data_IF_206622621984
#
_entry.id   IF_206622621984
#
_cell.length_a   1.000
_cell.length_b   1.000
_cell.length_c   1.000
_cell.angle_alpha   90.00
_cell.angle_beta   90.00
_cell.angle_gamma   90.00
#
_symmetry.space_group_name_H-M   'P 1'
#
loop_
_entity.id
_entity.type
_entity.pdbx_description
1 polymer ?
#
# COMPACT_ATOMS: atom_id res chain seq x y z
N UNK A 1 60.90 -20.68 -5.31
CA UNK A 1 59.95 -20.68 -6.38
C UNK A 1 58.83 -21.99 -6.77
N UNK A 2 58.53 -22.92 -5.98
CA UNK A 2 57.62 -23.75 -6.49
C UNK A 2 56.76 -23.44 -4.63
N UNK A 3 57.34 -23.26 -3.83
CA UNK A 3 56.89 -22.96 -2.68
C UNK A 3 55.68 -21.51 -2.56
N UNK A 4 56.34 -20.30 -3.71
CA UNK A 4 56.04 -19.28 -3.70
C UNK A 4 54.49 -18.97 -4.59
N UNK A 5 55.09 -19.92 -5.99
CA UNK A 5 53.82 -19.83 -7.02
C UNK A 5 52.81 -20.82 -6.13
N UNK A 6 52.86 -22.01 -5.39
CA UNK A 6 51.56 -22.60 -4.71
C UNK A 6 50.52 -21.59 -3.91
N UNK A 7 51.72 -20.74 -2.64
CA UNK A 7 50.89 -19.92 -1.98
C UNK A 7 50.16 -18.97 -2.87
N UNK A 8 50.76 -18.36 -3.84
CA UNK A 8 50.08 -17.46 -4.91
C UNK A 8 48.79 -18.08 -5.27
N UNK A 9 48.98 -19.02 -5.94
CA UNK A 9 47.50 -19.62 -6.30
C UNK A 9 46.20 -20.00 -5.51
N UNK A 10 46.67 -20.35 -4.06
CA UNK A 10 46.19 -20.42 -2.65
C UNK A 10 45.22 -19.19 -2.38
N UNK A 11 45.86 -18.43 -2.76
CA UNK A 11 45.54 -16.70 -2.21
C UNK A 11 44.38 -16.37 -3.11
N UNK A 12 44.88 -16.51 -4.66
CA UNK A 12 43.76 -16.79 -5.57
C UNK A 12 42.14 -17.41 -5.78
N UNK A 13 42.34 -18.13 -4.81
CA UNK A 13 41.30 -19.38 -5.19
C UNK A 13 40.46 -18.79 -3.88
N UNK A 14 41.55 -18.24 -2.66
CA UNK A 14 40.14 -17.85 -1.62
C UNK A 14 39.09 -16.48 -2.05
N UNK A 15 39.45 -15.51 -2.84
CA UNK A 15 39.09 -14.33 -3.42
C UNK A 15 37.56 -14.93 -4.16
N UNK A 16 37.85 -16.30 -4.54
CA UNK A 16 36.47 -16.42 -5.32
C UNK A 16 35.28 -16.72 -4.87
N UNK A 17 35.47 -17.15 -3.01
CA UNK A 17 34.21 -17.84 -1.96
C UNK A 17 33.52 -16.72 -1.63
N UNK A 18 33.33 -15.61 -1.74
CA UNK A 18 32.69 -14.36 -0.86
C UNK A 18 32.04 -13.72 -2.07
N UNK A 19 30.85 -14.37 -3.17
CA UNK A 19 29.83 -13.94 -3.80
C UNK A 19 28.92 -13.78 -3.20
N UNK A 20 28.93 -11.73 -2.91
CA UNK A 20 27.22 -11.49 -2.38
C UNK A 20 26.53 -12.30 -3.14
N UNK A 21 25.23 -12.68 -2.47
CA UNK A 21 23.64 -12.97 -3.41
C UNK A 21 23.62 -11.71 -3.63
N UNK A 22 23.60 -11.51 -4.58
CA UNK A 22 22.74 -10.12 -5.78
C UNK A 22 20.94 -10.40 -5.45
N UNK A 23 21.00 -9.78 -4.58
CA UNK A 23 19.30 -9.62 -4.20
C UNK A 23 18.21 -9.11 -5.47
N UNK A 24 18.38 -9.96 -6.53
CA UNK A 24 17.54 -9.18 -7.65
C UNK A 24 16.30 -9.14 -7.30
N UNK A 25 15.66 -9.37 -6.39
CA UNK A 25 14.51 -9.20 -5.76
C UNK A 25 13.43 -7.62 -5.19
N UNK A 26 12.50 -7.34 -5.69
CA UNK A 26 11.40 -6.54 -5.40
C UNK A 26 10.92 -6.96 -4.30
N UNK A 27 11.63 -6.25 -2.67
CA UNK A 27 11.15 -6.90 -1.23
C UNK A 27 10.43 -6.34 -1.12
N UNK A 28 8.89 -6.25 -0.71
CA UNK A 28 7.88 -5.31 -0.08
C UNK A 28 8.44 -4.67 0.83
N UNK A 29 8.38 -3.13 0.68
CA UNK A 29 8.43 -2.15 1.94
C UNK A 29 7.92 -1.95 2.85
N UNK A 30 6.32 -1.95 2.20
CA UNK A 30 5.47 -2.09 3.99
C UNK A 30 3.93 -2.27 2.87
N UNK A 31 3.18 -2.67 3.75
CA UNK A 31 1.70 -2.66 3.16
C UNK A 31 0.64 -1.88 4.03
N UNK A 32 -0.79 -1.84 3.31
CA UNK A 32 -1.31 -1.30 4.05
C UNK A 32 -3.09 -2.06 3.61
N UNK A 33 -3.77 -2.53 4.39
CA UNK A 33 -3.18 -2.65 6.25
C UNK A 33 -2.06 -3.21 6.65
N UNK A 34 -1.23 -3.17 7.23
CA UNK A 34 0.12 -3.73 7.49
C UNK A 34 -0.24 -5.05 8.45
N UNK A 35 0.99 -6.20 8.36
CA UNK A 35 0.34 -7.36 8.38
C UNK A 35 -0.04 -7.54 9.74
N UNK A 36 -0.71 -8.27 10.27
CA UNK A 36 -1.38 -8.65 11.59
C UNK A 36 -2.62 -7.02 12.61
N UNK A 37 -1.85 -6.07 11.13
CA UNK A 37 -3.48 -4.62 11.91
C UNK A 37 -4.17 -5.02 12.09
N UNK A 38 -5.33 -4.52 12.46
CA UNK A 38 -6.68 -4.33 12.83
C UNK A 38 -7.46 -3.23 12.55
N UNK A 39 -8.43 -3.32 10.96
CA UNK A 39 -8.94 -2.03 10.84
C UNK A 39 -10.76 -2.16 10.88
N UNK A 40 -10.98 -0.78 10.73
CA UNK A 40 -12.84 -0.95 10.81
C UNK A 40 -13.24 -1.50 8.84
N UNK A 41 -14.20 -1.87 9.06
CA UNK A 41 -14.64 -2.75 8.34
C UNK A 41 -15.46 -1.48 7.38
N UNK A 42 -15.02 -1.44 5.73
CA UNK A 42 -15.51 -0.70 5.08
C UNK A 42 -14.86 -1.08 3.79
N UNK A 43 -14.69 0.03 2.48
CA UNK A 43 -13.86 0.21 1.47
C UNK A 43 -12.19 0.03 1.98
N UNK A 44 -11.98 -0.85 2.15
CA UNK A 44 -10.15 -1.30 2.84
C UNK A 44 -9.28 -0.72 1.54
N UNK A 45 -8.51 0.44 1.14
CA UNK A 45 -7.37 0.42 0.70
C UNK A 45 -6.82 -0.50 0.71
N UNK A 46 -6.01 -1.55 -0.01
CA UNK A 46 -4.91 -2.81 0.05
C UNK A 46 -3.80 -2.05 -1.17
N UNK A 47 -2.71 -1.51 -0.44
CA UNK A 47 -1.19 -1.36 -1.00
C UNK A 47 -0.20 -1.93 -0.13
N UNK A 48 0.62 -2.25 -1.19
CA UNK A 48 1.70 -2.90 -1.56
C UNK A 48 2.79 -1.72 -1.85
N UNK A 49 3.95 -1.51 -1.58
CA UNK A 49 4.93 -0.86 -1.63
C UNK A 49 6.34 -1.66 -1.81
N UNK A 50 7.23 -1.99 -2.78
CA UNK A 50 8.46 -2.09 -3.27
C UNK A 50 9.86 -1.62 -3.08
N UNK A 51 10.14 -2.18 -3.15
CA UNK A 51 11.89 -1.11 -3.20
C UNK A 51 12.17 -0.67 -4.29
N UNK A 52 11.80 -1.10 -5.51
CA UNK A 52 11.37 -0.97 -6.43
C UNK A 52 10.59 -0.23 -7.61
N UNK A 53 10.60 -0.28 -8.48
CA UNK A 53 9.81 0.34 -9.78
C UNK A 53 9.28 -1.06 -10.09
N UNK A 54 7.52 -1.12 -10.07
CA UNK A 54 7.33 -2.06 -10.29
C UNK A 54 6.46 -2.00 -12.04
N UNK A 55 6.65 -3.04 -12.73
CA UNK A 55 6.73 -3.29 -14.38
C UNK A 55 5.07 -2.54 -14.69
N UNK A 56 4.90 -1.13 -15.15
CA UNK A 56 4.00 -0.33 -15.81
C UNK A 56 3.60 -0.96 -17.21
N UNK A 57 2.11 -1.93 -16.93
CA UNK A 57 1.30 -2.33 -18.19
C UNK A 57 0.01 -1.63 -18.20
N UNK A 58 -0.52 -0.98 -19.53
CA UNK A 58 -1.53 -1.31 -19.59
C UNK A 58 -3.08 -1.85 -18.76
N UNK A 59 -2.58 -2.92 -19.03
CA UNK A 59 -3.80 -4.34 -18.81
C UNK A 59 -3.44 -4.48 -17.09
N UNK A 60 -2.51 -4.46 -16.61
CA UNK A 60 -2.10 -5.36 -15.20
C UNK A 60 -2.01 -6.58 -15.34
N UNK A 61 -1.16 -7.17 -16.78
CA UNK A 61 -1.09 -8.47 -17.04
C UNK A 61 0.37 -8.85 -15.99
N UNK A 62 0.17 -9.95 -15.08
CA UNK A 62 0.86 -10.57 -14.46
C UNK A 62 0.92 -9.70 -12.98
N UNK A 63 -0.11 -8.85 -12.85
CA UNK A 63 -0.35 -8.79 -11.68
C UNK A 63 -1.57 -9.07 -10.55
N UNK A 64 -1.83 -9.12 -9.61
CA UNK A 64 -2.84 -10.03 -8.85
C UNK A 64 -2.90 -9.25 -7.17
N UNK A 65 -4.00 -8.94 -6.98
CA UNK A 65 -4.18 -8.85 -5.22
C UNK A 65 -5.71 -9.60 -5.30
N UNK A 66 -5.35 -10.64 -4.35
CA UNK A 66 -6.91 -11.30 -4.01
C UNK A 66 -7.07 -11.05 -2.47
N UNK A 67 -7.72 -11.04 -1.93
CA UNK A 67 -8.36 -10.95 -0.82
C UNK A 67 -9.39 -12.02 -0.24
N UNK A 68 -8.79 -12.72 0.97
CA UNK A 68 -10.50 -14.24 1.47
C UNK A 68 -10.23 -14.32 2.61
N UNK A 69 -11.54 -14.07 2.89
CA UNK A 69 -11.85 -14.70 4.82
C UNK A 69 -11.27 -15.77 5.30
N UNK A 70 -11.13 -15.81 6.54
CA UNK A 70 -10.59 -17.22 7.10
C UNK A 70 -11.02 -18.75 6.80
N UNK A 71 -11.87 -18.87 5.97
CA UNK A 71 -12.68 -20.01 5.67
C UNK A 71 -12.09 -19.78 3.75
N UNK A 72 -11.69 -18.88 3.13
CA UNK A 72 -10.69 -19.14 2.04
C UNK A 72 -12.47 -18.25 0.72
N UNK A 73 -13.00 -18.15 1.70
CA UNK A 73 -14.02 -17.16 0.65
C UNK A 73 -13.31 -15.79 -0.22
N UNK A 74 -13.83 -15.57 -1.26
CA UNK A 74 -12.87 -14.56 -2.03
C UNK A 74 -13.49 -13.59 -1.54
N UNK A 75 -13.15 -12.34 -1.17
CA UNK A 75 -13.86 -10.67 -1.24
C UNK A 75 -14.03 -10.22 -2.24
N UNK A 76 -14.78 -9.12 -2.44
CA UNK A 76 -15.13 -8.30 -3.73
C UNK A 76 -13.56 -7.18 -3.85
N UNK A 77 -13.14 -7.22 -4.63
CA UNK A 77 -11.83 -6.43 -4.95
C UNK A 77 -12.38 -5.43 -6.19
N UNK A 78 -11.96 -4.29 -6.07
CA UNK A 78 -11.47 -3.13 -6.99
C UNK A 78 -11.25 -3.22 -8.08
N UNK A 79 -10.68 -2.35 -9.10
CA UNK A 79 -9.59 -2.09 -10.02
C UNK A 79 -7.81 -2.12 -9.23
N UNK A 80 -7.45 -2.98 -10.10
CA UNK A 80 -6.06 -3.08 -10.02
C UNK A 80 -5.33 -1.88 -10.36
N UNK A 81 -4.54 -1.51 -9.21
CA UNK A 81 -3.74 0.05 -9.87
C UNK A 81 -2.44 -0.20 -10.05
N UNK A 82 -1.25 -0.32 -10.26
CA UNK A 82 0.33 0.14 -10.41
C UNK A 82 0.78 1.71 -10.46
N UNK A 83 1.66 2.37 -9.30
CA UNK A 83 2.01 3.75 -10.07
C UNK A 83 3.60 3.64 -9.00
N UNK A 84 4.28 3.49 -9.82
CA UNK A 84 6.25 3.27 -9.79
C UNK A 84 6.01 2.67 -8.35
N UNK A 85 6.49 2.15 -7.14
CA UNK A 85 6.85 0.96 -6.58
C UNK A 85 5.43 0.54 -5.98
N UNK A 86 4.40 1.11 -6.41
CA UNK A 86 3.21 0.87 -5.52
C UNK A 86 2.39 -0.40 -6.34
N UNK A 87 1.94 -1.31 -6.11
CA UNK A 87 0.73 -1.93 -6.22
C UNK A 87 -0.60 -1.86 -5.09
N UNK A 88 -1.89 -1.47 -5.74
CA UNK A 88 -2.98 -1.35 -5.10
C UNK A 88 -4.47 -1.74 -5.76
N UNK A 89 -5.40 -1.78 -4.67
CA UNK A 89 -7.06 -2.35 -4.96
C UNK A 89 -7.50 -1.15 -3.35
N UNK A 90 -8.89 -1.60 -3.80
CA UNK A 90 -9.55 -1.65 -2.69
C UNK A 90 -10.28 -2.78 -2.60
N UNK A 91 -10.89 -3.18 -1.89
CA UNK A 91 -11.36 -4.16 -1.38
C UNK A 91 -12.88 -3.48 -0.49
N UNK A 92 -14.24 -4.50 -0.43
CA UNK A 92 -15.07 -4.47 0.21
C UNK A 92 -15.27 -5.25 1.09
N UNK A 93 -14.90 -5.09 2.36
CA UNK A 93 -14.54 -5.73 3.73
C UNK A 93 -15.88 -5.82 4.80
N UNK A 94 -16.84 -6.33 4.93
CA UNK A 94 -17.94 -6.41 6.16
C UNK A 94 -17.83 -6.99 7.34
N UNK A 95 -17.71 -8.01 7.11
CA UNK A 95 -18.06 -9.17 8.37
C UNK A 95 -16.49 -9.19 9.26
N UNK A 96 -16.52 -9.22 10.57
CA UNK A 96 -15.49 -8.93 11.33
C UNK A 96 -14.74 -10.80 10.98
N UNK A 97 -13.08 -10.39 11.64
CA UNK A 97 -12.44 -11.54 11.42
C UNK A 97 -11.14 -11.29 10.75
N UNK A 98 -10.48 -12.24 10.36
CA UNK A 98 -9.06 -12.33 9.59
C UNK A 98 -9.59 -12.87 8.15
N UNK A 99 -8.27 -11.80 7.70
CA UNK A 99 -8.41 -11.50 5.66
C UNK A 99 -6.82 -11.68 5.38
N UNK A 100 -7.11 -12.59 4.59
CA UNK A 100 -5.31 -12.99 3.90
C UNK A 100 -5.18 -11.96 2.60
N UNK A 101 -4.55 -11.78 2.19
CA UNK A 101 -4.20 -10.47 0.99
C UNK A 101 -3.11 -11.94 0.11
N UNK A 102 -3.28 -12.21 -1.15
CA UNK A 102 -2.39 -13.08 -1.70
C UNK A 102 -1.91 -11.79 -2.92
N UNK A 103 -0.92 -11.34 -2.99
CA UNK A 103 -0.22 -10.93 -4.35
C UNK A 103 0.43 -11.52 -5.02
N UNK A 104 0.18 -10.79 -6.32
CA UNK A 104 1.43 -11.44 -7.21
C UNK A 104 1.85 -9.80 -8.39
N UNK A 105 3.38 -9.82 -8.34
CA UNK A 105 3.63 -8.30 -8.96
C UNK A 105 4.68 -8.32 -9.55
N UNK A 106 5.08 -8.12 -11.18
CA UNK A 106 6.24 -8.09 -11.64
C UNK A 106 7.19 -6.99 -11.78
N UNK A 107 8.05 -7.02 -11.31
CA UNK A 107 9.42 -6.11 -11.41
C UNK A 107 9.90 -5.61 -12.78
N UNK A 108 10.41 -4.60 -12.86
CA UNK A 108 10.83 -3.71 -13.86
C UNK A 108 12.09 -4.44 -14.90
N UNK A 109 12.41 -5.45 -14.16
CA UNK A 109 13.57 -6.45 -14.82
C UNK A 109 12.78 -7.89 -15.54
N UNK A 110 11.08 -7.93 -15.01
CA UNK A 110 10.41 -8.99 -15.47
C UNK A 110 10.03 -9.89 -14.68
N UNK A 111 10.57 -10.25 -13.50
CA UNK A 111 10.63 -11.14 -12.74
C UNK A 111 9.16 -10.69 -12.24
N UNK A 112 8.20 -11.63 -11.95
CA UNK A 112 7.52 -12.41 -11.00
C UNK A 112 7.64 -13.05 -9.70
N UNK A 113 7.37 -11.59 -8.67
CA UNK A 113 7.11 -12.08 -7.29
C UNK A 113 5.82 -11.98 -6.57
N UNK A 114 5.49 -13.26 -5.56
CA UNK A 114 4.50 -13.62 -5.08
C UNK A 114 4.45 -13.36 -3.84
N UNK A 115 3.58 -13.28 -3.03
CA UNK A 115 3.52 -13.32 -1.43
C UNK A 115 2.24 -12.99 -0.48
N UNK A 116 2.14 -13.45 0.13
CA UNK A 116 0.87 -13.19 1.25
C UNK A 116 1.20 -12.39 2.53
N UNK A 117 -0.01 -11.99 3.37
CA UNK A 117 -0.30 -11.60 4.46
C UNK A 117 -1.21 -11.34 5.34
N UNK A 118 -1.58 -11.41 6.60
CA UNK A 118 -2.83 -10.87 6.68
C UNK A 118 -3.19 -9.93 7.66
N UNK A 119 -4.52 -9.68 7.74
CA UNK A 119 -4.79 -8.39 8.57
C UNK A 119 -6.08 -8.71 9.26
N UNK A 120 -6.65 -7.55 10.08
CA UNK A 120 -8.24 -8.23 10.73
C UNK A 120 -8.97 -7.22 10.22
N UNK A 121 -10.21 -7.25 10.49
CA UNK A 121 -11.47 -6.31 10.57
C UNK A 121 -12.33 -6.41 11.52
N UNK A 122 -12.72 -5.43 12.07
CA UNK A 122 -13.95 -5.26 13.03
C UNK A 122 -14.73 -4.42 12.35
N UNK A 123 -16.00 -4.56 12.18
CA UNK A 123 -17.43 -3.46 11.73
C UNK A 123 -18.20 -3.25 13.12
N UNK A 124 -17.84 -2.07 14.03
CA UNK A 124 -18.48 -1.07 14.81
C UNK A 124 -19.66 0.03 13.97
N UNK A 125 -19.12 0.16 12.50
CA UNK A 125 -19.98 0.98 11.86
C UNK A 125 -21.62 0.11 11.44
N UNK A 126 -21.53 -0.87 11.36
CA UNK A 126 -22.82 -1.68 10.70
C UNK A 126 -22.49 -1.85 9.19
N UNK A 127 -21.17 -1.60 8.53
CA UNK A 127 -20.87 -1.33 7.13
C UNK A 127 -21.59 -2.68 6.50
N UNK A 128 -22.19 -2.68 5.40
CA UNK A 128 -22.63 -3.57 4.52
C UNK A 128 -21.73 -3.66 3.15
N UNK A 129 -21.08 -5.16 2.87
CA UNK A 129 -20.36 -5.62 1.64
C UNK A 129 -20.97 -4.77 0.42
N UNK A 130 -19.84 -4.37 -0.13
CA UNK A 130 -19.92 -3.98 -1.75
C UNK A 130 -20.19 -4.96 -2.75
N UNK A 131 -20.50 -5.23 -3.93
CA UNK A 131 -19.89 -6.01 -4.96
C UNK A 131 -19.08 -5.31 -5.71
N UNK A 132 -18.20 -6.20 -6.18
CA UNK A 132 -17.03 -5.76 -7.15
C UNK A 132 -17.14 -4.72 -8.40
N UNK A 133 -18.19 -4.61 -8.46
CA UNK A 133 -19.13 -3.77 -9.70
C UNK A 133 -19.26 -2.06 -8.96
N UNK A 134 -19.66 -2.39 -8.01
CA UNK A 134 -19.91 -0.92 -7.02
C UNK A 134 -18.54 -0.46 -6.38
N UNK A 135 -17.42 -1.20 -6.41
CA UNK A 135 -16.38 -0.81 -5.78
C UNK A 135 -15.59 0.00 -6.53
N UNK A 136 -15.58 1.76 -6.36
CA UNK A 136 -15.17 2.59 -7.52
C UNK A 136 -13.80 2.41 -7.37
N UNK A 137 -13.03 2.61 -8.86
CA UNK A 137 -11.95 2.50 -9.27
C UNK A 137 -11.07 3.55 -8.77
N UNK A 138 -11.27 3.56 -7.59
CA UNK A 138 -10.70 4.67 -6.61
C UNK A 138 -8.98 4.57 -6.74
N UNK A 139 -8.01 5.39 -7.21
CA UNK A 139 -6.82 5.54 -6.91
C UNK A 139 -6.66 4.88 -5.12
N UNK A 140 -5.84 4.22 -4.94
CA UNK A 140 -5.91 3.44 -3.35
C UNK A 140 -5.58 4.38 -2.19
N UNK A 141 -4.81 5.98 -3.11
CA UNK A 141 -4.48 6.90 -2.22
C UNK A 141 -5.64 7.74 -1.35
N UNK A 142 -7.08 7.95 -2.19
CA UNK A 142 -7.84 8.29 -1.82
C UNK A 142 -8.57 7.51 -0.61
N UNK A 143 -7.98 6.35 -0.26
CA UNK A 143 -8.90 5.78 0.84
C UNK A 143 -8.21 5.47 1.98
N UNK A 144 -6.60 6.10 1.92
CA UNK A 144 -6.01 5.92 2.94
C UNK A 144 -6.29 7.61 3.68
N UNK A 145 -6.99 7.67 3.71
CA UNK A 145 -7.74 9.09 5.18
C UNK A 145 -6.71 9.05 5.43
N UNK A 146 -5.16 9.92 6.15
CA UNK A 146 -4.61 10.50 7.07
C UNK A 146 -5.60 10.46 7.87
N UNK A 147 -4.99 9.49 9.04
CA UNK A 147 -5.08 9.47 10.48
C UNK A 147 -4.62 10.99 11.33
N UNK A 148 -5.86 12.05 10.72
CA UNK A 148 -5.59 12.95 11.81
C UNK A 148 -5.59 12.87 12.89
N UNK A 149 -3.98 12.64 13.77
CA UNK A 149 -4.17 12.75 14.74
C UNK A 149 -5.44 13.99 15.84
N UNK A 150 -6.10 13.20 16.72
CA UNK A 150 -7.11 14.39 17.03
C UNK A 150 -6.10 15.80 17.65
N UNK A 151 -6.80 17.00 16.94
CA UNK A 151 -6.56 18.01 17.48
C UNK A 151 -7.55 18.74 17.87
N UNK A 152 -7.33 18.48 19.57
CA UNK A 152 -7.69 19.14 20.26
C UNK A 152 -8.58 20.46 20.41
N UNK A 153 -9.96 20.26 20.40
CA UNK A 153 -10.90 21.78 20.96
C UNK A 153 -9.92 22.93 20.22
N UNK A 154 -10.48 23.82 19.16
CA UNK A 154 -10.84 25.16 19.32
C UNK A 154 -12.18 25.42 19.40
N UNK A 155 -12.98 25.51 20.49
CA UNK A 155 -13.69 26.50 20.48
C UNK A 155 -13.60 27.73 19.93
N UNK A 156 -14.13 27.90 18.82
CA UNK A 156 -13.86 29.74 18.23
C UNK A 156 -15.69 30.08 18.21
N UNK A 157 -15.97 30.62 19.29
CA UNK A 157 -17.28 31.57 19.33
C UNK A 157 -16.91 32.79 18.24
N UNK A 158 -17.47 33.15 17.42
CA UNK A 158 -16.97 34.52 16.68
C UNK A 158 -18.59 35.05 16.02
N UNK A 159 -19.37 35.25 16.92
CA UNK A 159 -20.18 36.25 16.32
C UNK A 159 -19.69 37.92 15.86
N UNK A 160 -19.06 37.65 14.90
CA UNK A 160 -18.49 38.90 14.54
C UNK A 160 -19.73 39.51 13.41
N UNK A 161 -20.51 40.04 13.85
CA UNK A 161 -21.49 41.32 12.72
C UNK A 161 -20.48 41.89 12.05
N UNK A 162 -20.46 42.24 11.09
CA UNK A 162 -20.03 42.83 9.63
C UNK A 162 -21.26 43.93 9.21
N UNK A 163 -21.67 45.12 10.40
CA UNK A 163 -22.17 46.01 10.25
C UNK A 163 -21.48 47.04 9.13
N UNK A 164 -21.93 47.01 7.72
CA UNK A 164 -21.26 48.22 6.88
C UNK A 164 -21.94 49.51 7.73
N UNK A 165 -20.99 50.70 7.52
CA UNK A 165 -21.51 51.60 7.57
C UNK A 165 -20.42 52.46 6.22
N UNK A 166 -21.21 52.96 5.13
CA UNK A 166 -21.08 54.23 3.82
C UNK A 166 -21.36 55.58 5.02
N UNK A 167 -20.31 56.15 4.53
CA UNK A 167 -20.13 57.84 5.03
C UNK A 167 -19.05 58.05 4.25
N UNK A 168 -19.11 58.91 2.74
CA UNK A 168 -19.55 59.71 2.67
C UNK A 168 -18.96 61.19 2.75
N UNK A 169 -18.72 61.80 1.62
CA UNK A 169 -18.00 63.01 1.02
C UNK A 169 -17.60 63.99 2.08
N UNK A 170 -17.22 64.69 1.41
CA UNK A 170 -17.08 66.17 1.56
C UNK A 170 -15.69 66.52 1.53
N UNK A 171 -15.31 67.50 0.51
CA UNK A 171 -14.67 68.59 0.04
C UNK A 171 -14.35 69.73 1.17
N UNK A 172 -13.09 70.39 1.03
CA UNK A 172 -12.40 71.21 0.46
C UNK A 172 -11.19 71.98 0.60
#
# INVERSE_FOLDING_TARGET
>A
MKKLVLTFVLLLTSTFLISPSAMAHDDVVSSYPAAGETVEAGPIGILIDFSNDVMANENNEGFEIRVSDSQGNVQPVGCLNTSGATLSSTASLAADGDYVVDWRSVGNDGHAVEGTFKFSVVNTTNYEQQSADQIACATALDSAAPITAADGARTADDNGAFTGLLIGAGLI
#
